data_IF_869292735729
#
_entry.id   IF_869292735729
#
_cell.length_a   1.000
_cell.length_b   1.000
_cell.length_c   1.000
_cell.angle_alpha   90.00
_cell.angle_beta   90.00
_cell.angle_gamma   90.00
#
_symmetry.space_group_name_H-M   'P 1'
#
loop_
_entity.id
_entity.type
_entity.pdbx_description
1 polymer ?
#
# COMPACT_ATOMS: atom_id res chain seq x y z
N UNK A 1 9.88 -8.99 -34.57
CA UNK A 1 9.62 -9.82 -33.16
C UNK A 1 8.42 -9.18 -32.32
N UNK A 2 7.59 -9.96 -31.72
CA UNK A 2 6.26 -9.60 -31.11
C UNK A 2 6.83 -9.34 -29.91
N UNK A 3 6.03 -7.82 -29.33
CA UNK A 3 6.52 -7.66 -27.66
C UNK A 3 5.62 -7.83 -26.65
N UNK A 4 5.59 -8.26 -25.32
CA UNK A 4 5.29 -8.83 -24.45
C UNK A 4 5.67 -7.68 -23.63
N UNK A 5 4.30 -6.54 -23.28
CA UNK A 5 4.95 -5.85 -22.08
C UNK A 5 4.21 -6.12 -20.88
N UNK A 6 4.91 -5.88 -19.78
CA UNK A 6 4.26 -5.75 -18.01
C UNK A 6 4.46 -4.82 -17.47
N UNK A 7 3.17 -4.45 -17.45
CA UNK A 7 3.11 -3.29 -16.53
C UNK A 7 2.70 -3.41 -14.95
N UNK A 8 3.83 -2.97 -14.60
CA UNK A 8 3.73 -2.57 -12.62
C UNK A 8 3.89 -1.44 -12.36
N UNK A 9 2.76 -0.74 -12.31
CA UNK A 9 3.20 0.98 -11.87
C UNK A 9 3.44 0.63 -10.78
N UNK A 10 2.94 0.14 -9.58
CA UNK A 10 3.78 -0.08 -7.96
C UNK A 10 5.27 -0.64 -8.40
N UNK A 11 5.81 -1.16 -8.91
CA UNK A 11 6.91 -1.77 -9.03
C UNK A 11 8.00 -0.84 -8.96
N UNK A 12 8.18 0.02 -7.60
CA UNK A 12 9.11 0.92 -6.60
C UNK A 12 10.37 -0.50 -5.92
N UNK A 13 10.46 -1.59 -5.60
CA UNK A 13 11.21 -1.88 -4.93
C UNK A 13 10.99 -3.55 -4.33
N UNK A 14 11.88 -4.70 -4.16
CA UNK A 14 11.47 -5.71 -4.08
C UNK A 14 10.50 -6.14 -2.92
N UNK A 15 9.63 -5.24 -2.27
CA UNK A 15 8.30 -5.99 -1.29
C UNK A 15 7.12 -6.15 -2.64
N UNK A 16 6.41 -6.76 -1.12
CA UNK A 16 5.12 -7.43 -2.63
C UNK A 16 5.54 -8.52 -3.30
N UNK A 17 4.60 -8.65 -4.27
CA UNK A 17 4.59 -9.79 -5.41
C UNK A 17 5.08 -9.01 -6.49
N UNK A 18 5.38 -7.95 -6.83
CA UNK A 18 5.72 -7.13 -7.97
C UNK A 18 6.70 -7.55 -8.40
N UNK A 19 7.83 -7.64 -7.95
CA UNK A 19 9.24 -7.73 -8.62
C UNK A 19 9.22 -9.16 -9.03
N UNK A 20 8.82 -9.96 -8.48
CA UNK A 20 8.83 -11.61 -8.78
C UNK A 20 7.77 -12.18 -10.09
N UNK A 21 6.49 -11.30 -9.64
CA UNK A 21 5.64 -11.90 -10.70
C UNK A 21 6.00 -11.26 -12.12
N UNK A 22 6.36 -9.80 -11.88
CA UNK A 22 6.96 -9.06 -13.50
C UNK A 22 8.34 -9.63 -13.64
N UNK A 23 9.37 -10.19 -13.58
CA UNK A 23 10.59 -10.92 -13.55
C UNK A 23 9.88 -12.11 -14.32
N UNK A 24 9.22 -12.82 -13.74
CA UNK A 24 8.88 -14.03 -13.85
C UNK A 24 8.54 -14.30 -15.37
N UNK A 25 7.18 -13.43 -15.79
CA UNK A 25 6.67 -13.24 -17.18
C UNK A 25 7.26 -12.80 -17.87
N UNK A 26 7.90 -11.47 -17.89
CA UNK A 26 8.98 -11.34 -18.47
C UNK A 26 9.71 -12.55 -19.10
N UNK A 27 10.59 -13.07 -18.33
CA UNK A 27 11.48 -14.46 -18.48
C UNK A 27 10.60 -15.39 -19.27
N UNK A 28 9.43 -15.62 -18.96
CA UNK A 28 9.15 -16.44 -19.74
C UNK A 28 8.15 -16.51 -21.08
N UNK A 29 7.98 -14.98 -21.40
CA UNK A 29 7.71 -14.27 -22.41
C UNK A 29 9.18 -14.17 -23.40
N UNK A 30 10.06 -14.05 -22.89
CA UNK A 30 11.35 -14.37 -23.87
C UNK A 30 11.54 -15.61 -23.90
N UNK A 31 11.28 -16.51 -23.34
CA UNK A 31 11.60 -18.28 -23.82
C UNK A 31 10.73 -18.70 -24.93
N UNK A 32 9.59 -17.57 -24.88
CA UNK A 32 8.12 -18.03 -25.97
C UNK A 32 8.34 -17.44 -27.22
N UNK A 33 9.45 -16.37 -27.65
CA UNK A 33 10.41 -15.90 -28.56
C UNK A 33 9.26 -14.12 -28.80
N UNK A 34 8.98 -13.44 -27.71
CA UNK A 34 8.85 -11.94 -28.31
C UNK A 34 9.66 -11.37 -27.35
N UNK A 35 9.93 -9.65 -27.13
CA UNK A 35 10.94 -9.04 -26.55
C UNK A 35 9.92 -8.50 -25.67
N UNK A 36 10.47 -9.38 -24.84
CA UNK A 36 9.89 -8.75 -22.95
C UNK A 36 10.27 -7.48 -22.24
N UNK A 37 9.31 -6.66 -22.10
CA UNK A 37 9.65 -5.23 -21.57
C UNK A 37 8.77 -4.84 -20.48
N UNK A 38 9.21 -4.68 -19.02
CA UNK A 38 8.78 -4.18 -18.08
C UNK A 38 8.42 -2.59 -18.24
N UNK A 39 7.41 -2.23 -17.94
CA UNK A 39 6.83 -0.82 -17.42
C UNK A 39 6.90 -0.31 -16.06
N UNK A 40 7.64 0.03 -15.04
CA UNK A 40 8.01 -0.04 -13.83
C UNK A 40 7.43 1.75 -13.48
N UNK A 41 7.25 1.77 -11.88
CA UNK A 41 7.17 3.35 -11.08
C UNK A 41 9.04 3.80 -11.76
N UNK A 42 8.74 5.53 -12.21
CA UNK A 42 9.83 5.97 -11.82
C UNK A 42 11.02 5.86 -10.91
N UNK A 43 10.61 5.49 -9.79
CA UNK A 43 11.44 5.32 -8.63
C UNK A 43 12.02 4.08 -8.38
N UNK A 44 12.18 2.70 -9.28
CA UNK A 44 12.46 1.98 -9.52
C UNK A 44 13.70 1.63 -9.55
N UNK A 45 14.70 1.29 -9.05
CA UNK A 45 16.43 1.08 -8.54
C UNK A 45 16.88 0.33 -9.59
N UNK A 46 17.69 1.59 -9.89
CA UNK A 46 18.66 0.78 -11.47
C UNK A 46 19.13 -0.50 -11.23
N UNK A 47 19.36 -0.87 -9.89
CA UNK A 47 20.23 -1.88 -9.13
C UNK A 47 19.45 -3.14 -9.21
N UNK A 48 18.04 -3.25 -9.35
CA UNK A 48 17.14 -4.32 -9.36
C UNK A 48 17.06 -4.74 -10.92
N UNK A 49 17.05 -3.49 -11.79
CA UNK A 49 16.71 -3.81 -13.57
C UNK A 49 18.01 -5.12 -13.85
N UNK A 50 16.97 -6.77 -14.23
CA UNK A 50 17.22 -7.54 -15.14
C UNK A 50 18.24 -7.11 -16.45
N UNK A 51 19.18 -7.58 -16.65
CA UNK A 51 20.60 -7.08 -17.58
C UNK A 51 19.45 -7.87 -18.76
N UNK A 52 18.86 -8.55 -19.04
CA UNK A 52 18.44 -9.44 -20.45
C UNK A 52 16.80 -8.58 -20.68
N UNK A 53 16.32 -8.05 -19.76
CA UNK A 53 14.71 -7.56 -20.19
C UNK A 53 15.14 -6.20 -19.97
N UNK A 54 14.24 -5.10 -21.27
CA UNK A 54 13.97 -3.89 -21.27
C UNK A 54 13.28 -3.49 -20.12
N UNK A 55 13.49 -2.68 -19.17
CA UNK A 55 12.74 -1.72 -18.52
C UNK A 55 12.60 -0.39 -18.13
N UNK A 56 11.63 -0.31 -18.28
CA UNK A 56 11.13 1.51 -18.84
C UNK A 56 10.55 2.48 -17.23
N UNK A 57 10.98 3.09 -16.83
CA UNK A 57 10.66 3.93 -15.83
C UNK A 57 9.60 5.10 -15.72
N UNK A 58 8.30 4.38 -15.62
CA UNK A 58 7.40 5.65 -16.52
C UNK A 58 6.31 6.05 -16.02
N UNK A 59 6.18 4.98 -14.45
CA UNK A 59 4.87 5.86 -13.79
C UNK A 59 4.90 6.61 -12.46
N UNK A 60 4.21 7.76 -12.26
CA UNK A 60 3.91 8.15 -11.25
C UNK A 60 3.66 8.03 -9.95
N UNK A 61 2.57 7.18 -10.14
CA UNK A 61 1.53 6.86 -9.20
C UNK A 61 1.53 5.08 -8.92
N UNK A 62 1.23 4.93 -7.87
CA UNK A 62 1.15 3.31 -7.51
C UNK A 62 -0.65 2.46 -8.03
N UNK A 63 -0.75 1.65 -7.68
CA UNK A 63 -2.35 0.99 -8.06
C UNK A 63 -3.52 1.89 -7.28
N UNK A 64 -3.05 2.67 -6.30
CA UNK A 64 -3.68 3.62 -5.69
C UNK A 64 -4.28 4.40 -6.53
N UNK A 65 -3.06 4.91 -7.14
CA UNK A 65 -2.89 6.50 -7.70
C UNK A 65 -2.60 7.18 -7.46
N UNK A 66 -2.26 6.86 -6.42
CA UNK A 66 -0.83 7.63 -4.86
C UNK A 66 0.43 7.94 -5.41
N UNK A 67 1.08 9.07 -5.79
CA UNK A 67 2.08 9.63 -5.84
C UNK A 67 2.97 8.41 -5.27
N UNK A 68 3.99 8.12 -5.71
CA UNK A 68 5.31 7.10 -5.31
C UNK A 68 6.09 7.98 -4.95
N UNK A 69 6.59 8.59 -3.99
CA UNK A 69 7.58 10.12 -3.74
C UNK A 69 8.74 9.19 -3.25
N UNK A 70 9.69 9.88 -3.67
CA UNK A 70 11.37 10.00 -3.55
C UNK A 70 11.22 10.52 -2.23
N UNK A 71 12.15 9.88 -1.22
CA UNK A 71 12.48 10.40 -0.15
C UNK A 71 12.62 11.77 0.13
N UNK A 72 13.21 12.98 -0.31
CA UNK A 72 13.20 13.67 -0.88
C UNK A 72 11.87 14.84 -0.51
N UNK A 73 10.63 14.31 -0.92
CA UNK A 73 9.37 15.09 -1.08
C UNK A 73 8.81 15.02 0.05
N UNK A 74 9.14 14.21 0.93
CA UNK A 74 8.57 13.75 2.43
C UNK A 74 9.15 14.71 3.38
N UNK A 75 10.10 15.76 3.56
CA UNK A 75 10.63 16.41 4.60
C UNK A 75 9.51 17.74 4.59
N UNK A 76 9.16 18.07 3.06
CA UNK A 76 8.53 19.82 2.91
C UNK A 76 7.23 19.16 3.10
N UNK A 77 6.17 18.05 2.48
CA UNK A 77 5.24 17.66 2.71
C UNK A 77 4.48 17.27 4.01
N UNK A 78 5.53 16.51 4.82
CA UNK A 78 5.64 16.40 6.90
C UNK A 78 5.64 17.71 7.16
N UNK A 79 6.70 18.18 6.89
CA UNK A 79 6.99 19.70 7.53
C UNK A 79 5.60 20.66 7.02
N UNK A 80 4.93 20.55 5.94
CA UNK A 80 3.57 21.61 5.92
C UNK A 80 2.31 20.88 6.36
N UNK A 81 2.02 19.66 6.09
CA UNK A 81 1.35 18.78 6.86
C UNK A 81 0.80 18.52 8.64
N UNK A 82 2.49 19.13 9.29
CA UNK A 82 2.24 19.51 10.39
C UNK A 82 1.82 20.91 11.14
N UNK A 83 1.84 21.96 9.72
CA UNK A 83 1.20 23.02 10.01
C UNK A 83 0.24 23.05 9.57
N UNK A 84 -0.89 22.61 9.44
CA UNK A 84 -2.36 22.28 8.18
C UNK A 84 -3.65 21.45 9.53
N UNK A 85 -2.89 20.88 10.71
CA UNK A 85 -3.85 19.39 11.29
C UNK A 85 -3.36 19.56 12.70
N UNK A 86 -3.96 20.73 13.56
CA UNK A 86 -4.38 21.09 14.71
C UNK A 86 -2.75 20.53 15.43
N UNK A 87 -1.39 20.68 15.40
CA UNK A 87 -0.42 20.59 15.58
C UNK A 87 -0.19 19.87 17.00
N UNK A 88 -1.23 20.37 18.10
CA UNK A 88 -0.88 20.05 19.51
C UNK A 88 -1.44 18.73 19.61
N UNK A 89 -2.74 18.57 18.93
CA UNK A 89 -3.78 17.16 19.30
C UNK A 89 -2.81 15.96 18.54
N UNK A 90 -2.63 16.11 17.55
CA UNK A 90 -1.44 15.15 17.08
C UNK A 90 -0.72 14.75 17.24
N UNK A 91 0.45 15.88 17.86
CA UNK A 91 0.98 15.49 18.55
C UNK A 91 1.24 15.34 20.28
N UNK A 92 -0.19 15.33 20.74
CA UNK A 92 -0.26 15.01 21.84
C UNK A 92 -1.05 13.39 22.39
N UNK A 93 -1.46 13.13 20.72
CA UNK A 93 -1.79 11.63 20.16
C UNK A 93 -0.09 10.70 20.23
N UNK A 94 0.43 11.53 19.46
CA UNK A 94 1.57 10.39 19.12
C UNK A 94 2.27 10.18 20.16
N UNK A 95 3.00 11.06 20.76
CA UNK A 95 3.27 11.53 22.11
C UNK A 95 2.47 10.20 23.27
N UNK A 96 1.30 10.51 23.12
CA UNK A 96 0.62 9.52 24.25
C UNK A 96 0.95 7.87 23.26
N UNK A 97 0.68 7.36 22.29
CA UNK A 97 0.54 6.45 21.82
C UNK A 97 2.13 5.75 22.28
N UNK A 98 3.30 6.46 21.79
CA UNK A 98 4.62 6.50 21.78
C UNK A 98 4.89 6.03 23.50
N UNK A 99 4.29 6.69 24.18
CA UNK A 99 4.85 6.52 25.57
C UNK A 99 4.01 5.30 26.37
N UNK A 100 2.58 5.20 25.90
CA UNK A 100 2.30 3.80 25.93
C UNK A 100 2.68 3.12 25.60
N UNK A 101 3.34 2.78 24.36
CA UNK A 101 3.79 1.27 23.82
C UNK A 101 5.33 1.39 24.64
N UNK A 102 5.98 2.24 25.22
CA UNK A 102 6.94 2.56 25.76
C UNK A 102 6.85 1.51 27.18
N UNK A 103 5.95 2.12 28.12
CA UNK A 103 5.33 1.54 29.08
C UNK A 103 4.94 -0.37 28.92
N UNK A 104 4.32 -0.43 28.06
CA UNK A 104 4.05 -2.02 27.92
C UNK A 104 4.92 -2.41 27.88
N UNK A 105 6.04 -2.10 26.66
CA UNK A 105 7.90 -3.05 26.36
C UNK A 105 8.11 -3.08 27.34
N UNK A 106 7.82 -1.84 28.56
CA UNK A 106 8.89 -1.54 29.72
C UNK A 106 8.57 -2.84 30.75
N UNK A 107 7.36 -3.00 31.15
CA UNK A 107 6.56 -4.27 32.03
C UNK A 107 6.81 -5.29 31.42
N UNK A 108 6.76 -5.60 29.80
CA UNK A 108 7.02 -6.91 29.23
C UNK A 108 8.44 -7.49 30.05
N UNK A 109 9.60 -6.34 29.61
CA UNK A 109 10.75 -6.86 29.64
C UNK A 109 11.47 -6.60 30.55
N UNK A 110 10.79 -5.83 31.92
CA UNK A 110 11.73 -5.43 33.34
C UNK A 110 10.39 -5.98 34.48
N UNK A 111 10.06 -7.07 34.80
CA UNK A 111 8.79 -7.10 35.79
C UNK A 111 9.77 -6.69 36.93
N UNK A 112 10.51 -6.46 37.65
CA UNK A 112 10.92 -6.27 38.75
C UNK A 112 10.72 -4.28 38.94
N UNK A 113 10.41 -3.77 37.52
CA UNK A 113 9.66 -2.64 37.43
C UNK A 113 8.32 -2.08 37.77
N UNK A 114 7.82 -3.28 37.76
CA UNK A 114 6.68 -3.11 37.45
C UNK A 114 5.60 -2.20 38.24
N UNK A 115 5.50 -2.11 39.59
CA UNK A 115 4.92 -1.67 40.55
C UNK A 115 5.65 0.01 40.46
N UNK A 116 6.77 0.71 39.97
CA UNK A 116 7.42 1.75 39.69
C UNK A 116 7.11 2.26 38.60
N UNK A 117 6.60 1.47 37.49
CA UNK A 117 6.46 1.93 36.12
C UNK A 117 4.63 2.11 35.83
N UNK A 118 4.01 1.37 36.80
CA UNK A 118 2.35 1.67 37.08
C UNK A 118 2.36 3.11 37.59
N UNK A 119 2.84 3.30 38.94
CA UNK A 119 3.17 4.59 39.26
C UNK A 119 3.79 5.64 38.61
N UNK A 120 4.38 5.60 37.93
CA UNK A 120 5.00 6.67 36.91
C UNK A 120 3.78 6.74 35.84
N UNK A 121 3.26 5.63 35.24
CA UNK A 121 2.12 5.65 34.12
C UNK A 121 0.92 6.26 34.72
N UNK A 122 0.89 6.21 36.03
CA UNK A 122 -0.53 6.66 36.79
C UNK A 122 -0.47 8.32 37.27
N UNK A 123 1.13 8.52 37.51
CA UNK A 123 1.45 10.15 37.70
C UNK A 123 1.26 10.96 35.88
N UNK A 124 1.83 10.56 35.16
CA UNK A 124 1.85 10.73 33.65
C UNK A 124 0.34 10.83 33.14
N UNK A 125 -0.22 10.39 33.09
CA UNK A 125 -1.66 9.76 32.58
C UNK A 125 -2.78 11.03 33.38
N UNK A 126 -2.37 11.13 35.11
CA UNK A 126 -2.84 12.31 35.63
C UNK A 126 -2.40 13.36 35.08
N UNK A 127 -1.57 13.98 34.54
CA UNK A 127 -0.81 14.92 34.12
C UNK A 127 -1.02 15.23 32.85
N UNK A 128 -1.52 14.40 31.73
CA UNK A 128 -1.82 14.46 30.48
C UNK A 128 -3.21 15.03 30.40
N UNK A 129 -3.98 14.23 31.52
CA UNK A 129 -5.69 14.73 31.71
C UNK A 129 -5.67 15.92 32.09
N UNK A 130 -4.42 16.49 33.21
CA UNK A 130 -4.49 17.77 33.96
C UNK A 130 -4.29 18.79 32.38
N UNK A 131 -3.17 18.96 31.66
CA UNK A 131 -2.98 19.52 30.46
C UNK A 131 -4.37 19.49 29.49
N UNK A 132 -5.01 18.75 29.39
CA UNK A 132 -6.46 18.62 28.87
C UNK A 132 -7.81 19.38 29.28
N UNK A 133 -7.73 19.09 30.69
CA UNK A 133 -8.46 19.92 31.21
C UNK A 133 -8.05 21.36 31.01
N UNK A 134 -6.85 21.79 31.30
CA UNK A 134 -6.06 23.25 31.12
C UNK A 134 -6.28 23.46 30.02
N UNK A 135 -6.21 23.25 28.81
CA UNK A 135 -6.72 23.40 27.21
C UNK A 135 -8.31 23.28 27.10
N UNK A 136 -9.21 22.93 27.83
CA UNK A 136 -10.37 22.95 27.81
C UNK A 136 -10.69 24.08 28.72
N UNK A 137 -10.13 24.64 29.98
CA UNK A 137 -10.04 25.93 30.99
C UNK A 137 -10.19 26.74 30.06
N UNK A 138 -9.20 26.89 28.97
CA UNK A 138 -8.76 27.95 27.82
C UNK A 138 -9.93 28.29 27.42
N UNK A 139 -10.61 27.61 27.04
CA UNK A 139 -11.65 27.93 26.24
C UNK A 139 -13.12 28.12 27.02
N UNK A 140 -13.10 28.36 28.36
CA UNK A 140 -14.35 28.94 29.24
C UNK A 140 -13.94 29.85 29.94
N UNK A 141 -12.62 30.94 29.65
CA UNK A 141 -13.03 32.05 30.19
C UNK A 141 -13.85 32.95 30.70
N UNK A 142 -14.87 33.89 30.96
CA UNK A 142 -16.02 34.77 30.74
C UNK A 142 -15.45 35.86 30.22
N UNK A 143 -15.94 36.40 29.13
CA UNK A 143 -15.99 37.47 28.70
C UNK A 143 -16.32 38.30 29.20
N UNK A 144 -15.56 39.35 30.16
CA UNK A 144 -15.81 40.38 30.66
C UNK A 144 -15.04 41.00 30.96
N UNK A 145 -14.57 42.21 30.24
CA UNK A 145 -13.81 43.78 30.08
C UNK A 145 -14.03 43.84 28.44
N UNK A 146 -14.92 44.76 27.77
CA UNK A 146 -15.35 44.95 26.65
C UNK A 146 -14.40 45.26 26.05
N UNK A 147 -13.65 46.32 26.38
CA UNK A 147 -12.53 47.06 25.14
C UNK A 147 -11.42 45.58 24.53
N UNK A 148 -11.11 44.76 25.82
CA UNK A 148 -10.22 43.81 25.29
C UNK A 148 -10.58 43.04 25.06
N UNK A 149 -12.11 42.52 24.96
CA UNK A 149 -12.59 41.22 24.76
C UNK A 149 -12.83 41.82 23.32
N UNK A 150 -13.17 43.22 22.78
CA UNK A 150 -13.55 43.67 21.34
C UNK A 150 -12.13 43.47 20.84
N UNK A 151 -10.67 43.63 21.29
CA UNK A 151 -9.64 43.44 20.52
C UNK A 151 -9.57 42.29 20.30
N UNK A 152 -9.66 41.26 21.48
CA UNK A 152 -9.42 39.67 20.98
C UNK A 152 -10.37 39.44 20.07
N UNK A 153 -11.51 39.42 19.71
CA UNK A 153 -12.53 39.25 19.08
C UNK A 153 -12.06 39.69 17.35
N UNK A 154 -11.38 40.75 17.09
CA UNK A 154 -11.03 41.00 16.58
C UNK A 154 -10.02 41.12 15.53
N UNK A 155 -8.86 40.49 16.66
CA UNK A 155 -7.36 39.72 16.82
C UNK A 155 -7.76 37.91 16.28
N UNK A 156 -9.00 37.92 16.58
CA UNK A 156 -8.82 36.28 16.48
C UNK A 156 -9.85 36.19 14.92
N UNK A 157 -10.07 37.44 14.68
CA UNK A 157 -11.11 37.06 13.13
C UNK A 157 -10.27 37.43 11.97
N UNK A 158 -9.06 38.23 12.61
CA UNK A 158 -7.98 38.59 11.74
C UNK A 158 -7.07 37.46 12.05
N UNK A 159 -6.45 36.93 12.65
CA UNK A 159 -6.03 35.40 12.80
C UNK A 159 -6.81 34.18 12.26
N UNK A 160 -8.01 34.31 12.07
CA UNK A 160 -8.64 33.49 11.48
C UNK A 160 -9.08 33.47 9.84
N UNK A 161 -9.22 35.10 9.37
CA UNK A 161 -8.80 35.58 8.39
C UNK A 161 -7.15 34.72 7.59
N UNK A 162 -6.35 35.33 8.32
CA UNK A 162 -4.73 35.22 8.18
C UNK A 162 -4.25 33.35 8.00
N UNK A 163 -5.38 32.68 8.77
CA UNK A 163 -4.85 31.79 9.07
C UNK A 163 -6.12 31.01 7.82
N UNK A 164 -7.05 31.47 7.21
CA UNK A 164 -7.59 30.78 5.99
C UNK A 164 -7.15 31.86 4.56
N UNK A 165 -6.38 32.97 4.66
CA UNK A 165 -5.63 33.39 3.79
C UNK A 165 -4.58 32.50 3.86
N UNK A 166 -3.67 32.13 4.90
CA UNK A 166 -2.30 31.64 4.67
C UNK A 166 -2.46 29.96 4.66
N UNK A 167 -3.77 29.90 4.64
CA UNK A 167 -4.09 28.05 4.24
C UNK A 167 -4.47 28.03 2.27
N UNK A 168 -4.99 29.37 1.95
CA UNK A 168 -5.31 29.05 0.38
C UNK A 168 -4.09 29.50 0.02
N UNK A 169 -3.26 30.05 0.55
CA UNK A 169 -1.85 30.87 -0.12
C UNK A 169 -0.91 29.42 0.03
N UNK A 170 -0.87 29.25 0.66
CA UNK A 170 -0.45 27.66 1.24
C UNK A 170 -0.66 26.81 0.12
N UNK A 171 -2.23 26.21 0.19
CA UNK A 171 -2.53 25.36 -0.94
C UNK A 171 -1.99 25.66 -1.79
N UNK A 172 -2.07 26.78 -2.67
CA UNK A 172 -2.36 27.57 -4.21
C UNK A 172 -0.62 27.31 -4.07
N UNK A 173 0.55 27.53 -3.49
CA UNK A 173 1.73 27.50 -3.46
C UNK A 173 2.29 26.12 -3.68
N UNK A 174 1.74 25.43 -2.63
CA UNK A 174 1.73 23.57 -2.77
C UNK A 174 1.67 23.39 -4.00
N UNK A 175 0.27 23.87 -4.75
CA UNK A 175 -0.25 23.25 -5.73
C UNK A 175 0.72 23.69 -6.67
N UNK A 176 1.17 24.82 -7.11
CA UNK A 176 2.57 25.73 -7.76
C UNK A 176 3.42 24.95 -7.45
N UNK A 177 3.88 24.58 -6.58
CA UNK A 177 5.34 24.00 -6.30
C UNK A 177 5.28 22.58 -5.96
N UNK A 178 4.26 22.12 -5.86
CA UNK A 178 3.99 20.34 -6.22
C UNK A 178 4.53 20.13 -7.87
N UNK A 179 5.33 19.67 -8.57
CA UNK A 179 5.57 19.19 -9.74
C UNK A 179 3.79 18.02 -10.30
N UNK A 180 3.87 18.53 -11.02
CA UNK A 180 1.78 17.59 -11.49
C UNK A 180 2.21 16.27 -11.24
N UNK A 181 1.82 15.36 -10.83
CA UNK A 181 1.76 14.28 -10.98
C UNK A 181 0.98 13.94 -11.87
N UNK A 182 1.39 12.77 -13.36
CA UNK A 182 0.18 12.21 -14.13
C UNK A 182 0.04 11.39 -13.10
N UNK A 183 -1.78 11.36 -14.00
CA UNK A 183 -2.56 9.90 -13.50
C UNK A 183 -1.88 8.90 -14.15
N UNK A 184 -2.27 7.44 -14.44
CA UNK A 184 -1.66 6.62 -14.55
C UNK A 184 -2.25 6.26 -16.22
N UNK A 185 -3.52 7.09 -16.34
CA UNK A 185 -4.28 7.09 -17.97
C UNK A 185 -3.00 7.88 -18.35
N UNK A 186 -2.64 9.31 -17.76
CA UNK A 186 -1.31 9.80 -18.61
C UNK A 186 -0.09 9.55 -18.90
N UNK A 187 0.35 8.65 -18.27
CA UNK A 187 1.59 7.91 -17.98
C UNK A 187 1.58 6.71 -19.16
N UNK A 188 0.57 6.06 -18.95
CA UNK A 188 -0.05 4.76 -19.61
C UNK A 188 0.55 4.98 -21.10
N UNK A 189 -0.66 6.24 -21.64
CA UNK A 189 -0.86 6.86 -23.03
C UNK A 189 0.73 7.46 -23.74
N UNK A 190 1.26 7.99 -22.55
CA UNK A 190 2.91 8.46 -23.26
C UNK A 190 3.83 7.43 -23.43
N UNK A 191 3.61 6.59 -22.54
CA UNK A 191 5.09 5.39 -22.94
C UNK A 191 4.10 4.68 -24.27
N UNK A 192 3.26 3.86 -23.71
CA UNK A 192 2.99 3.14 -24.94
C UNK A 192 2.87 3.85 -26.68
N UNK A 193 2.59 5.16 -26.30
CA UNK A 193 3.09 5.85 -27.83
C UNK A 193 4.46 5.95 -27.88
N UNK A 194 5.83 5.73 -26.86
CA UNK A 194 6.78 5.92 -26.83
C UNK A 194 7.41 4.54 -27.28
N UNK A 195 7.00 3.57 -27.15
CA UNK A 195 7.26 2.33 -27.35
C UNK A 195 6.93 1.83 -28.80
N UNK A 196 6.00 2.27 -29.50
CA UNK A 196 5.63 2.23 -30.79
C UNK A 196 5.19 0.55 -30.75
N UNK A 197 3.86 0.15 -30.54
CA UNK A 197 3.66 -1.17 -30.36
C UNK A 197 3.01 -1.76 -31.51
N UNK A 198 2.21 -2.70 -31.60
CA UNK A 198 1.69 -3.11 -32.99
C UNK A 198 0.13 -4.02 -32.20
N UNK A 199 -0.58 -4.35 -33.39
CA UNK A 199 -1.61 -5.68 -32.69
C UNK A 199 -1.62 -6.42 -32.66
N UNK A 200 -0.27 -7.28 -33.05
CA UNK A 200 0.64 -8.34 -32.39
C UNK A 200 1.02 -8.23 -31.49
N UNK A 201 0.97 -7.34 -30.14
CA UNK A 201 1.80 -7.11 -29.17
C UNK A 201 0.55 -7.53 -27.91
N UNK A 202 1.44 -7.98 -26.78
CA UNK A 202 0.17 -8.22 -25.49
C UNK A 202 0.72 -7.18 -24.41
N UNK A 203 0.12 -6.84 -23.86
CA UNK A 203 0.30 -6.20 -22.56
C UNK A 203 -0.40 -6.82 -21.23
N UNK A 204 0.45 -7.19 -20.38
CA UNK A 204 0.33 -7.94 -19.23
C UNK A 204 0.09 -6.83 -17.93
N UNK A 205 -0.89 -6.59 -17.08
CA UNK A 205 -0.81 -5.89 -15.97
C UNK A 205 -2.00 -6.21 -14.84
N UNK A 206 -0.64 -6.89 -13.77
CA UNK A 206 -0.57 -7.87 -12.69
C UNK A 206 -1.20 -7.51 -11.38
N UNK A 207 -0.54 -6.10 -11.20
CA UNK A 207 -0.98 -5.06 -10.27
C UNK A 207 -1.82 -3.55 -10.92
N UNK A 208 -2.91 -3.73 -9.90
CA UNK A 208 -4.10 -3.01 -10.52
C UNK A 208 -4.92 -2.63 -9.66
N UNK A 209 -5.78 -1.46 -9.58
CA UNK A 209 -7.14 -1.33 -9.19
C UNK A 209 -7.90 -0.83 -9.75
N UNK A 210 -9.07 -0.93 -9.46
CA UNK A 210 -10.04 -0.84 -10.42
C UNK A 210 -10.63 0.49 -10.98
N UNK A 211 -9.90 1.77 -10.17
CA UNK A 211 -9.92 2.74 -11.07
C UNK A 211 -9.12 2.70 -12.13
N UNK A 212 -7.75 2.00 -11.86
CA UNK A 212 -7.16 2.10 -13.21
C UNK A 212 -7.67 0.87 -14.13
N UNK A 213 -8.00 -0.03 -14.09
CA UNK A 213 -8.66 -0.77 -14.54
C UNK A 213 -10.11 0.30 -15.63
N UNK A 214 -10.60 0.79 -14.80
CA UNK A 214 -11.43 2.03 -15.80
C UNK A 214 -10.71 3.28 -16.57
N UNK A 215 -9.53 3.22 -16.13
CA UNK A 215 -8.89 4.11 -17.24
C UNK A 215 -8.09 3.29 -18.21
N UNK A 216 -7.96 2.30 -18.25
CA UNK A 216 -7.51 1.05 -19.62
C UNK A 216 -8.66 0.92 -20.39
N UNK A 217 -9.43 0.63 -19.99
CA UNK A 217 -11.26 0.85 -20.96
C UNK A 217 -11.43 2.18 -21.29
N UNK A 218 -11.02 3.38 -20.54
CA UNK A 218 -11.19 4.55 -21.46
C UNK A 218 -9.85 4.99 -22.38
N UNK A 219 -8.77 4.57 -22.14
CA UNK A 219 -7.77 4.36 -23.06
C UNK A 219 -8.31 3.43 -24.59
N UNK A 220 -8.89 2.69 -24.30
CA UNK A 220 -9.27 1.68 -25.97
C UNK A 220 -10.17 2.45 -26.19
N UNK A 221 -11.63 2.82 -25.80
CA UNK A 221 -12.46 3.27 -26.48
C UNK A 221 -12.01 4.38 -27.43
N UNK A 222 -11.05 5.09 -26.77
CA UNK A 222 -11.12 6.60 -27.67
C UNK A 222 -10.10 6.21 -28.82
N UNK A 223 -9.49 4.85 -28.96
CA UNK A 223 -8.51 4.11 -30.22
C UNK A 223 -9.16 3.90 -31.00
N UNK A 224 -8.26 3.52 -32.09
CA UNK A 224 -8.62 2.13 -33.31
C UNK A 224 -8.17 0.98 -33.16
N UNK A 225 -9.00 0.58 -32.54
CA UNK A 225 -8.83 -0.88 -31.47
C UNK A 225 -7.93 -2.11 -32.92
N UNK A 226 -8.43 -1.52 -34.28
CA UNK A 226 -7.47 -2.64 -35.06
C UNK A 226 -5.65 -2.55 -35.06
N UNK A 227 -5.08 -1.44 -34.56
CA UNK A 227 -3.85 -1.09 -34.20
C UNK A 227 -3.98 -1.32 -32.55
N UNK A 228 -4.35 -1.53 -31.65
CA UNK A 228 -4.06 -1.63 -30.69
C UNK A 228 -3.90 -3.19 -29.96
N UNK A 229 -2.80 -3.48 -29.24
CA UNK A 229 -2.37 -4.43 -28.43
C UNK A 229 -3.51 -5.61 -27.98
N UNK A 230 -3.64 -6.71 -27.29
CA UNK A 230 -4.53 -6.88 -26.73
C UNK A 230 -4.13 -6.95 -24.73
N UNK A 231 -4.64 -6.64 -24.20
CA UNK A 231 -4.71 -6.53 -22.29
C UNK A 231 -4.67 -7.32 -22.08
N UNK A 232 -4.02 -8.21 -20.80
CA UNK A 232 -4.42 -8.78 -19.75
C UNK A 232 -4.03 -8.23 -18.64
N UNK A 233 -5.45 -8.18 -17.90
CA UNK A 233 -5.23 -7.99 -16.81
C UNK A 233 -5.78 -8.57 -15.21
N UNK A 234 -4.67 -8.95 -14.72
CA UNK A 234 -5.30 -9.90 -13.82
C UNK A 234 -5.89 -9.34 -12.61
N UNK A 235 -6.93 -9.79 -11.29
CA UNK A 235 -7.57 -9.18 -10.75
C UNK A 235 -7.28 -10.27 -9.74
N UNK A 236 -6.97 -9.67 -8.45
CA UNK A 236 -6.37 -10.68 -7.22
C UNK A 236 -7.17 -10.66 -6.15
N UNK A 237 -8.08 -9.66 -5.95
CA UNK A 237 -9.21 -8.92 -4.98
C UNK A 237 -10.31 -9.80 -4.88
N UNK A 238 -11.01 -9.80 -3.52
CA UNK A 238 -12.39 -10.33 -3.49
C UNK A 238 -13.51 -9.30 -3.89
N UNK A 239 -14.22 -9.24 -4.50
CA UNK A 239 -15.42 -8.81 -4.96
C UNK A 239 -15.95 -7.80 -4.18
N UNK A 240 -16.17 -8.06 -2.70
CA UNK A 240 -16.64 -8.01 -1.47
C UNK A 240 -15.95 -6.90 -0.51
N UNK A 241 -14.49 -6.78 -1.02
CA UNK A 241 -13.38 -6.08 -0.34
C UNK A 241 -13.45 -4.26 -0.45
N UNK A 242 -13.13 -4.09 0.53
CA UNK A 242 -13.81 -2.38 0.33
C UNK A 242 -12.70 -1.63 -0.26
N UNK A 243 -11.64 -2.36 -0.16
CA UNK A 243 -10.99 -1.65 -1.81
C UNK A 243 -11.33 -1.77 -3.30
N UNK A 244 -12.35 -2.60 -3.57
CA UNK A 244 -12.95 -3.00 -4.63
C UNK A 244 -14.13 -2.14 -4.65
N UNK A 245 -15.30 -2.66 -3.58
CA UNK A 245 -15.95 -1.83 -3.47
C UNK A 245 -16.55 -0.89 -3.56
N UNK A 246 -15.49 0.38 -2.41
CA UNK A 246 -15.45 1.87 -2.34
C UNK A 246 -14.39 2.37 -3.26
N UNK A 247 -13.60 1.78 -4.59
CA UNK A 247 -13.04 2.39 -5.78
C UNK A 247 -13.79 3.54 -6.49
N UNK A 248 -12.95 4.44 -6.44
CA UNK A 248 -13.36 5.19 -7.15
C UNK A 248 -13.98 4.93 -8.62
N UNK A 249 -15.13 5.85 -9.75
CA UNK A 249 -15.30 5.48 -10.65
C UNK A 249 -16.64 4.91 -10.70
N UNK A 250 -16.72 4.24 -12.17
CA UNK A 250 -17.88 3.42 -12.44
C UNK A 250 -18.30 2.18 -11.65
N UNK A 251 -17.24 1.87 -11.03
CA UNK A 251 -17.05 0.00 -10.36
C UNK A 251 -17.35 -0.79 -11.74
N UNK A 252 -16.43 -2.14 -10.47
CA UNK A 252 -16.30 -3.32 -11.35
C UNK A 252 -17.31 -3.79 -12.51
N UNK A 253 -18.46 -4.05 -11.56
CA UNK A 253 -19.76 -4.44 -12.61
C UNK A 253 -19.85 -3.85 -13.89
N UNK A 254 -19.82 -2.67 -14.05
CA UNK A 254 -20.28 -1.50 -14.94
C UNK A 254 -18.93 -1.63 -15.54
N UNK A 255 -17.93 -1.57 -15.37
CA UNK A 255 -16.38 -1.72 -16.13
C UNK A 255 -16.60 -2.75 -16.95
N UNK A 256 -16.89 -4.37 -16.73
CA UNK A 256 -17.32 -5.18 -17.52
C UNK A 256 -18.19 -5.22 -18.09
N UNK A 257 -19.38 -4.71 -17.79
CA UNK A 257 -20.73 -4.66 -19.02
C UNK A 257 -20.25 -3.31 -19.98
N UNK A 258 -19.64 -2.47 -19.84
CA UNK A 258 -18.87 -1.50 -20.70
C UNK A 258 -18.05 -2.38 -21.73
N UNK A 259 -16.96 -2.91 -21.34
CA UNK A 259 -16.18 -4.10 -22.18
C UNK A 259 -16.71 -4.98 -22.39
N UNK A 260 -17.95 -5.72 -22.68
CA UNK A 260 -18.51 -6.56 -23.48
C UNK A 260 -19.35 -6.05 -24.34
N UNK A 261 -20.03 -4.59 -23.85
CA UNK A 261 -20.74 -4.00 -25.19
C UNK A 261 -20.24 -3.17 -25.92
N UNK A 262 -19.03 -3.16 -25.73
CA UNK A 262 -18.04 -1.95 -26.57
C UNK A 262 -16.94 -2.92 -27.41
N UNK A 263 -17.18 -4.24 -27.05
CA UNK A 263 -16.73 -5.29 -27.80
C UNK A 263 -14.89 -5.41 -27.35
N UNK A 264 -14.35 -4.86 -26.41
CA UNK A 264 -13.34 -4.87 -25.77
C UNK A 264 -12.92 -6.82 -25.29
N UNK A 265 -14.27 -7.17 -25.15
CA UNK A 265 -14.15 -8.14 -24.42
C UNK A 265 -14.51 -9.71 -25.43
N UNK A 266 -13.78 -10.27 -25.39
CA UNK A 266 -12.26 -11.11 -25.50
C UNK A 266 -11.44 -10.39 -26.02
N UNK A 267 -11.43 -10.20 -27.25
CA UNK A 267 -10.63 -9.84 -28.06
C UNK A 267 -9.51 -8.52 -27.87
N UNK A 268 -9.77 -7.77 -27.21
CA UNK A 268 -8.49 -6.72 -26.92
C UNK A 268 -8.70 -6.50 -25.37
N UNK A 269 -9.70 -7.22 -24.43
CA UNK A 269 -9.07 -7.31 -22.73
C UNK A 269 -9.42 -8.40 -22.32
N UNK A 270 -8.63 -9.04 -21.49
CA UNK A 270 -8.81 -10.53 -21.21
C UNK A 270 -9.05 -10.09 -19.41
N UNK A 271 -9.57 -10.63 -18.91
CA UNK A 271 -9.43 -10.95 -17.42
C UNK A 271 -8.95 -11.87 -16.86
N UNK A 272 -8.23 -12.33 -15.46
CA UNK A 272 -7.52 -13.24 -15.04
C UNK A 272 -7.82 -13.00 -13.15
N UNK A 273 -7.63 -14.23 -12.73
CA UNK A 273 -7.40 -14.46 -11.23
C UNK A 273 -7.15 -15.47 -11.20
N UNK A 274 -6.95 -15.66 -9.80
CA UNK A 274 -5.76 -16.48 -9.01
C UNK A 274 -6.32 -18.16 -8.49
N UNK A 275 -7.77 -18.11 -8.57
CA UNK A 275 -8.19 -18.98 -7.65
C UNK A 275 -9.94 -19.28 -8.13
N UNK A 276 -10.25 -20.58 -8.56
CA UNK A 276 -11.66 -20.99 -8.61
C UNK A 276 -12.85 -20.35 -7.79
N UNK A 277 -12.32 -19.89 -6.47
CA UNK A 277 -13.93 -19.10 -5.52
C UNK A 277 -13.67 -17.84 -6.72
N UNK A 278 -12.47 -17.13 -6.43
CA UNK A 278 -12.36 -15.61 -7.22
C UNK A 278 -13.35 -16.07 -8.49
N UNK A 279 -13.10 -16.68 -9.29
CA UNK A 279 -13.32 -16.81 -10.79
C UNK A 279 -14.85 -16.77 -10.48
N UNK A 280 -15.70 -17.90 -9.93
CA UNK A 280 -17.29 -18.19 -9.29
C UNK A 280 -17.42 -16.25 -9.16
N UNK A 281 -16.95 -15.97 -8.19
CA UNK A 281 -17.23 -14.49 -7.82
C UNK A 281 -17.28 -13.22 -8.83
N UNK A 282 -15.98 -13.69 -9.40
CA UNK A 282 -16.11 -11.70 -10.39
C UNK A 282 -17.43 -12.70 -11.73
N UNK A 283 -17.53 -14.22 -12.29
CA UNK A 283 -18.21 -14.31 -13.32
C UNK A 283 -19.28 -14.07 -13.18
N UNK A 284 -19.98 -14.22 -11.46
CA UNK A 284 -21.50 -13.62 -11.23
C UNK A 284 -21.82 -12.25 -11.36
N UNK A 285 -20.85 -11.29 -11.79
CA UNK A 285 -21.16 -10.17 -12.00
C UNK A 285 -21.73 -9.71 -13.17
N UNK A 286 -20.94 -10.05 -14.25
CA UNK A 286 -21.72 -9.82 -15.78
C UNK A 286 -21.36 -11.49 -16.91
N UNK A 287 -21.52 -10.70 -18.17
CA UNK A 287 -21.20 -11.91 -18.81
C UNK A 287 -19.70 -11.63 -19.48
N UNK A 288 -18.98 -10.69 -19.16
CA UNK A 288 -17.24 -10.90 -18.98
C UNK A 288 -16.92 -12.08 -18.48
N UNK A 289 -15.89 -13.73 -18.50
CA UNK A 289 -15.65 -14.39 -17.90
C UNK A 289 -14.21 -14.09 -17.71
N UNK A 290 -13.65 -14.40 -16.63
CA UNK A 290 -12.33 -14.30 -16.34
C UNK A 290 -11.88 -16.04 -16.48
N UNK A 291 -10.54 -15.87 -16.23
CA UNK A 291 -10.04 -17.14 -16.88
C UNK A 291 -8.87 -17.25 -15.41
N UNK A 292 -8.91 -18.65 -14.84
CA UNK A 292 -7.82 -18.59 -13.94
C UNK A 292 -6.42 -18.97 -14.27
N UNK A 293 -5.30 -18.06 -13.96
CA UNK A 293 -4.01 -18.11 -14.11
C UNK A 293 -3.02 -18.79 -12.81
N UNK A 294 -1.86 -19.38 -12.63
CA UNK A 294 -0.97 -19.38 -11.52
C UNK A 294 -0.53 -18.05 -11.14
N UNK A 295 -0.26 -17.89 -9.87
CA UNK A 295 0.58 -17.25 -9.30
C UNK A 295 2.19 -17.18 -10.06
N UNK A 296 2.87 -16.34 -10.42
CA UNK A 296 4.16 -16.84 -11.49
C UNK A 296 5.14 -16.79 -10.61
N UNK A 297 6.45 -17.71 -10.32
CA UNK A 297 7.53 -17.34 -9.98
C UNK A 297 8.92 -18.21 -10.23
N UNK A 298 10.09 -17.84 -10.53
CA UNK A 298 10.34 -18.75 -11.04
C UNK A 298 11.35 -20.05 -10.29
N UNK A 299 10.62 -21.12 -10.65
CA UNK A 299 10.57 -22.55 -10.41
C UNK A 299 11.85 -22.95 -10.06
N UNK A 300 12.69 -22.29 -11.44
CA UNK A 300 13.72 -23.30 -11.88
C UNK A 300 15.00 -22.45 -11.06
N UNK A 301 14.86 -21.11 -10.11
CA UNK A 301 15.40 -20.75 -9.59
C UNK A 301 15.74 -21.47 -7.51
N UNK A 302 14.16 -21.92 -7.39
CA UNK A 302 13.83 -23.18 -6.26
C UNK A 302 15.08 -24.03 -6.62
N UNK A 303 16.30 -23.90 -5.88
CA UNK A 303 17.26 -25.24 -5.66
C UNK A 303 16.79 -26.02 -4.65
N UNK A 304 16.43 -27.26 -5.46
CA UNK A 304 16.55 -28.36 -3.85
C UNK A 304 17.90 -28.23 -3.08
N UNK A 305 17.59 -27.64 -2.12
CA UNK A 305 19.41 -27.87 -1.46
C UNK A 305 18.65 -29.03 -0.31
N UNK A 306 19.48 -29.78 -1.65
CA UNK A 306 19.15 -31.60 -0.68
C UNK A 306 20.22 -31.74 0.60
N UNK A 307 20.23 -30.71 1.27
CA UNK A 307 21.13 -30.69 2.39
C UNK A 307 20.68 -31.76 3.43
N UNK A 308 21.16 -32.83 3.72
CA UNK A 308 21.20 -34.12 3.94
C UNK A 308 21.13 -33.16 5.70
N UNK A 309 20.29 -33.67 6.31
CA UNK A 309 19.67 -32.92 7.35
C UNK A 309 20.83 -34.09 8.44
N UNK A 310 21.56 -32.78 9.37
CA UNK A 310 21.99 -33.31 10.08
C UNK A 310 21.41 -34.03 11.55
N UNK A 311 21.23 -34.90 11.63
CA UNK A 311 20.28 -35.59 12.77
C UNK A 311 20.24 -34.80 14.07
N UNK A 312 20.85 -33.66 14.83
CA UNK A 312 20.91 -32.88 15.72
C UNK A 312 20.39 -31.09 15.44
N UNK A 313 19.79 -30.98 14.70
CA UNK A 313 19.61 -29.54 14.04
C UNK A 313 18.28 -29.41 14.88
N UNK A 314 17.54 -28.18 15.33
CA UNK A 314 16.69 -27.55 16.16
C UNK A 314 15.45 -27.99 14.94
N UNK A 315 14.37 -27.86 15.02
CA UNK A 315 13.37 -28.11 13.71
C UNK A 315 13.45 -26.54 13.68
N UNK A 316 13.19 -25.80 13.00
CA UNK A 316 13.09 -24.31 12.64
C UNK A 316 11.39 -24.00 12.05
N UNK A 317 10.93 -23.33 12.52
CA UNK A 317 9.84 -23.32 12.17
C UNK A 317 9.59 -21.64 11.96
N UNK A 318 8.88 -21.20 10.78
CA UNK A 318 9.19 -20.26 10.06
C UNK A 318 7.53 -19.58 9.93
N UNK A 319 7.60 -18.03 10.07
CA UNK A 319 6.22 -17.26 9.92
C UNK A 319 6.84 -16.30 8.94
N UNK A 320 6.56 -16.05 7.88
CA UNK A 320 7.04 -15.24 6.90
C UNK A 320 5.77 -14.17 6.33
N UNK A 321 6.40 -13.10 6.04
CA UNK A 321 5.73 -11.89 4.90
C UNK A 321 5.09 -11.01 6.42
N UNK A 322 4.73 -9.78 6.10
CA UNK A 322 3.82 -8.62 6.39
C UNK A 322 3.24 -9.06 8.02
N UNK A 323 3.12 -8.40 9.29
CA UNK A 323 2.34 -8.43 10.40
C UNK A 323 0.76 -7.66 9.92
N UNK A 324 -0.23 -8.82 9.65
CA UNK A 324 -1.10 -8.12 8.96
C UNK A 324 -2.52 -9.20 9.94
N UNK A 325 -4.14 -8.71 10.39
CA UNK A 325 -4.99 -9.25 10.53
C UNK A 325 -5.39 -10.45 9.83
N UNK A 326 -5.25 -10.32 8.85
CA UNK A 326 -6.35 -11.29 8.16
C UNK A 326 -5.00 -12.81 7.76
N UNK A 327 -3.82 -12.25 8.00
CA UNK A 327 -2.66 -13.56 8.03
C UNK A 327 -2.81 -14.40 9.09
N UNK A 328 -3.67 -13.80 10.37
CA UNK A 328 -3.57 -13.95 11.64
C UNK A 328 -2.41 -14.24 12.63
N UNK A 329 -1.60 -12.97 12.09
CA UNK A 329 -0.58 -12.62 12.96
C UNK A 329 -0.97 -12.29 14.43
N UNK A 330 -1.64 -11.76 14.93
CA UNK A 330 -2.39 -11.63 16.43
C UNK A 330 -1.97 -12.83 16.97
N UNK A 331 -2.45 -14.05 16.33
CA UNK A 331 -2.83 -15.50 17.18
C UNK A 331 -1.44 -15.92 17.51
N UNK A 332 -0.71 -15.33 17.17
CA UNK A 332 1.16 -16.04 16.77
C UNK A 332 1.61 -16.54 18.37
N UNK A 333 1.14 -15.20 19.47
CA UNK A 333 1.39 -15.47 21.02
C UNK A 333 0.94 -16.05 21.43
N UNK A 334 -0.63 -16.32 21.66
CA UNK A 334 -1.47 -17.27 21.76
C UNK A 334 -1.15 -18.78 21.16
N UNK A 335 -0.88 -19.05 20.20
CA UNK A 335 0.09 -19.93 19.47
C UNK A 335 1.09 -20.75 20.09
N UNK A 336 2.33 -19.51 20.37
CA UNK A 336 3.50 -19.90 20.95
C UNK A 336 3.50 -20.04 22.36
N UNK A 337 2.30 -19.53 23.32
CA UNK A 337 1.86 -19.53 24.50
C UNK A 337 1.62 -21.42 24.36
N UNK A 338 0.89 -22.01 24.00
CA UNK A 338 0.20 -22.77 23.97
C UNK A 338 1.14 -23.96 23.55
N UNK A 339 2.20 -24.08 22.75
CA UNK A 339 2.90 -25.01 22.38
C UNK A 339 4.56 -25.03 23.68
N UNK A 340 4.64 -23.83 24.20
CA UNK A 340 5.57 -23.76 24.99
C UNK A 340 5.66 -24.85 26.24
N UNK A 341 5.01 -25.39 26.85
CA UNK A 341 5.02 -26.19 27.95
C UNK A 341 4.89 -27.75 27.40
N UNK A 342 4.31 -27.77 26.34
CA UNK A 342 3.76 -29.47 26.16
C UNK A 342 4.92 -29.76 25.21
N UNK A 343 5.39 -28.88 24.08
CA UNK A 343 5.79 -28.98 22.78
C UNK A 343 7.52 -28.30 22.37
N UNK A 344 7.39 -27.00 22.94
CA UNK A 344 9.36 -26.59 23.02
C UNK A 344 9.88 -26.69 23.90
N UNK A 345 10.79 -27.55 24.14
CA UNK A 345 12.25 -27.96 24.45
C UNK A 345 13.65 -27.38 24.24
N UNK A 346 13.87 -26.52 25.28
CA UNK A 346 15.22 -25.71 24.82
C UNK A 346 16.04 -26.76 24.00
N UNK A 347 16.62 -26.07 22.96
CA UNK A 347 17.88 -25.99 21.96
C UNK A 347 17.07 -27.39 20.44
N UNK A 348 15.81 -27.60 21.08
CA UNK A 348 14.98 -28.56 19.96
C UNK A 348 13.88 -28.11 19.29
N UNK A 349 13.60 -26.51 19.30
CA UNK A 349 12.90 -25.85 18.26
C UNK A 349 13.00 -24.39 18.56
N UNK A 350 13.27 -23.62 17.05
CA UNK A 350 13.68 -22.57 16.75
C UNK A 350 12.52 -21.91 16.03
N UNK A 351 11.59 -20.81 16.56
CA UNK A 351 10.88 -20.01 15.66
C UNK A 351 11.76 -18.91 15.28
N UNK A 352 11.26 -18.26 14.05
CA UNK A 352 11.38 -16.83 13.28
C UNK A 352 10.27 -16.52 12.64
N UNK A 353 9.66 -15.17 13.21
CA UNK A 353 8.49 -14.71 13.07
C UNK A 353 9.00 -13.23 12.40
N UNK A 354 8.41 -13.32 10.93
CA UNK A 354 8.70 -11.71 10.13
C UNK A 354 7.78 -10.68 11.02
N UNK A 355 8.15 -9.39 11.00
CA UNK A 355 7.16 -9.15 12.12
C UNK A 355 7.05 -7.60 11.13
N UNK A 356 6.99 -7.12 10.05
CA UNK A 356 7.15 -6.00 9.42
C UNK A 356 6.43 -5.49 9.37
N UNK A 357 5.83 -4.09 10.20
CA UNK A 357 4.23 -4.05 9.68
C UNK A 357 3.94 -3.30 8.20
N UNK A 358 3.11 -3.85 7.89
CA UNK A 358 2.38 -2.86 6.37
C UNK A 358 1.99 -1.62 6.57
N UNK A 359 1.65 -1.30 7.85
CA UNK A 359 1.21 0.12 7.59
C UNK A 359 2.11 0.55 9.04
N UNK A 360 2.88 1.96 8.94
CA UNK A 360 3.07 2.75 10.09
C UNK A 360 2.09 2.38 11.14
N UNK A 361 2.95 1.87 12.46
CA UNK A 361 2.40 1.69 13.60
C UNK A 361 1.68 0.71 13.74
N UNK A 362 1.53 -0.47 12.86
CA UNK A 362 0.52 -1.11 12.90
C UNK A 362 -0.83 -1.36 12.96
N UNK A 363 -1.83 -2.10 12.66
CA UNK A 363 -3.11 -2.21 12.66
C UNK A 363 -3.49 -2.97 13.94
N UNK A 364 -4.43 -2.39 14.32
CA UNK A 364 -5.67 -3.03 15.26
C UNK A 364 -4.90 -3.82 16.71
N UNK A 365 -4.65 -5.54 16.33
CA UNK A 365 -3.96 -5.87 17.38
C UNK A 365 -2.60 -6.60 17.51
N UNK A 366 -2.47 -6.17 16.26
CA UNK A 366 -0.61 -6.25 15.66
C UNK A 366 0.25 -5.86 16.66
N UNK A 367 0.46 -4.35 16.66
CA UNK A 367 1.44 -3.75 17.75
C UNK A 367 1.56 -4.40 19.11
N UNK A 368 0.11 -5.13 19.54
CA UNK A 368 0.55 -5.33 21.06
C UNK A 368 0.77 -7.18 20.36
N UNK A 369 0.66 -8.05 19.56
CA UNK A 369 1.03 -9.30 19.17
C UNK A 369 2.38 -9.46 19.17
N UNK A 370 2.81 -8.06 18.33
CA UNK A 370 4.25 -8.19 17.97
C UNK A 370 5.35 -8.01 19.55
N UNK A 371 4.91 -7.12 20.28
CA UNK A 371 5.31 -7.06 21.54
C UNK A 371 5.45 -8.45 22.49
#
# INVERSE_FOLDING_TARGET
MKKFIVIDHSLCNLQGHHYECSLSVAEAAAREGYEPIIITNKIFPQSLKPDNIKVISAFDVDWFDNPVNSNQEHNIIEFLNILQNNPLDKLSERIIYQVQFYFKYWDLTQPKLKLLLEKIQGSLSRLINWIQEDIKLLRSIPLSNTLWGLFKIIWGLIRYILVIFSKKINQALIKLLTPKTKSFKESLSQVLEEIKFSSDDEIFIHTIGIYQVEQVYHYLVDRDLSKMPRFHILLRRDIDDPLVVYAPGMGLKAIFDNCYNSQLWPDKIQFYTDTDELIQRYNSLSEVKLQKIPIPFRQEKLQQTTQISTKNKPIHIVYLGDARPEKGYHYLPSIVESLWTDYIQPCKIKLTIQSNFSIEGGEGLIPQARL
#
